data_IF_561324227569
#
_entry.id   IF_561324227569
#
_cell.length_a   1.000
_cell.length_b   1.000
_cell.length_c   1.000
_cell.angle_alpha   90.00
_cell.angle_beta   90.00
_cell.angle_gamma   90.00
#
_symmetry.space_group_name_H-M   'P 1'
#
loop_
_entity.id
_entity.type
_entity.pdbx_description
1 polymer ?
#
# COMPACT_ATOMS: atom_id res chain seq x y z
N UNK A 1 17.87 -17.70 -19.50
CA UNK A 1 16.97 -17.31 -18.47
C UNK A 1 18.17 -16.21 -17.94
N UNK A 2 17.97 -15.16 -17.14
CA UNK A 2 18.22 -14.57 -16.72
C UNK A 2 18.24 -14.67 -15.24
N UNK A 3 19.20 -14.60 -14.58
CA UNK A 3 19.89 -15.24 -13.07
C UNK A 3 19.25 -14.33 -11.85
N UNK A 4 19.18 -14.56 -11.05
CA UNK A 4 19.56 -13.99 -10.01
C UNK A 4 20.33 -12.67 -9.57
N UNK A 5 21.30 -12.77 -9.64
CA UNK A 5 22.67 -11.97 -9.85
C UNK A 5 22.49 -11.25 -10.94
N UNK A 6 21.89 -11.26 -12.06
CA UNK A 6 21.72 -10.25 -13.34
C UNK A 6 20.44 -9.65 -12.78
N UNK A 7 19.36 -9.56 -12.55
CA UNK A 7 18.29 -8.99 -12.14
C UNK A 7 19.42 -7.83 -10.73
N UNK A 8 19.75 -8.15 -10.14
CA UNK A 8 20.44 -7.47 -9.00
C UNK A 8 21.19 -5.84 -9.53
N UNK A 9 22.75 -6.83 -10.65
CA UNK A 9 23.33 -5.95 -12.06
C UNK A 9 22.16 -5.08 -12.64
N UNK A 10 21.42 -5.53 -12.82
CA UNK A 10 20.38 -4.65 -13.53
C UNK A 10 19.63 -3.76 -12.70
N UNK A 11 19.13 -3.75 -11.63
CA UNK A 11 18.97 -2.62 -10.80
C UNK A 11 19.91 -1.45 -10.18
N UNK A 12 21.16 -1.95 -9.80
CA UNK A 12 22.13 -1.07 -9.84
C UNK A 12 22.37 -0.39 -11.21
N UNK A 13 21.87 -0.65 -12.51
CA UNK A 13 22.07 0.35 -13.85
C UNK A 13 20.88 1.15 -13.97
N UNK A 14 20.06 0.69 -13.70
CA UNK A 14 18.76 1.51 -13.85
C UNK A 14 17.57 1.76 -12.48
N UNK A 15 18.14 1.89 -11.39
CA UNK A 15 17.16 2.43 -10.71
C UNK A 15 18.24 3.63 -9.98
N UNK A 16 17.59 4.48 -9.46
CA UNK A 16 18.25 6.03 -8.63
C UNK A 16 18.76 5.38 -8.11
N UNK A 17 20.38 6.10 -7.31
CA UNK A 17 21.06 6.26 -6.38
C UNK A 17 20.50 6.21 -4.84
N UNK A 18 19.38 6.38 -4.79
CA UNK A 18 18.42 6.70 -3.98
C UNK A 18 17.63 5.27 -3.32
N UNK A 19 17.28 4.24 -4.71
CA UNK A 19 16.58 3.38 -4.23
C UNK A 19 17.15 2.06 -3.22
N UNK A 20 16.23 1.73 -2.29
CA UNK A 20 16.61 0.09 -2.37
C UNK A 20 17.32 -1.00 -3.58
N UNK A 21 18.48 -1.48 -3.27
CA UNK A 21 19.01 -2.31 -4.07
C UNK A 21 18.56 -3.58 -3.15
N UNK A 22 17.99 -4.67 -4.26
CA UNK A 22 18.27 -6.23 -3.80
C UNK A 22 19.15 -6.89 -3.46
N UNK A 23 20.68 -6.07 -3.55
CA UNK A 23 21.87 -7.14 -2.94
C UNK A 23 22.19 -6.38 -1.80
N UNK A 24 21.52 -5.09 -1.52
CA UNK A 24 21.87 -4.42 -0.20
C UNK A 24 21.32 -4.89 0.84
N UNK A 25 20.10 -5.62 0.61
CA UNK A 25 19.09 -6.11 1.64
C UNK A 25 19.71 -6.73 2.81
N UNK A 26 19.71 -6.13 4.15
CA UNK A 26 20.01 -6.95 5.17
C UNK A 26 19.21 -8.17 5.32
N UNK A 27 18.69 -8.79 4.78
CA UNK A 27 18.20 -10.21 4.70
C UNK A 27 17.18 -10.61 5.45
N UNK A 28 16.98 -11.61 5.98
CA UNK A 28 15.73 -12.79 6.80
C UNK A 28 16.07 -13.03 8.33
N UNK A 29 15.65 -13.11 9.13
CA UNK A 29 15.47 -13.28 10.44
C UNK A 29 15.82 -14.52 10.68
N UNK A 30 15.13 -15.94 9.63
CA UNK A 30 15.92 -16.67 9.21
C UNK A 30 16.66 -17.28 8.13
N UNK A 31 18.19 -17.56 8.23
CA UNK A 31 19.22 -17.84 7.04
C UNK A 31 18.77 -18.58 6.16
N UNK A 32 18.28 -17.96 4.28
CA UNK A 32 17.80 -18.96 3.87
C UNK A 32 19.12 -18.86 2.72
N UNK A 33 18.96 -19.86 1.95
CA UNK A 33 20.13 -19.32 0.56
C UNK A 33 19.17 -18.81 -0.71
N UNK A 34 20.02 -17.69 -0.81
CA UNK A 34 19.59 -17.07 -1.95
C UNK A 34 18.76 -17.95 -3.19
N UNK A 35 17.55 -17.50 -3.91
CA UNK A 35 17.01 -18.39 -5.16
C UNK A 35 18.03 -17.79 -6.45
N UNK A 36 17.64 -19.11 -7.48
CA UNK A 36 19.05 -18.77 -9.04
C UNK A 36 18.13 -17.97 -9.60
N UNK A 37 17.01 -17.06 -9.71
CA UNK A 37 16.48 -16.54 -10.85
C UNK A 37 15.34 -15.63 -9.94
N UNK A 38 15.37 -15.31 -8.52
CA UNK A 38 14.40 -14.38 -8.00
C UNK A 38 14.93 -13.66 -6.94
N UNK A 39 14.99 -11.95 -7.18
CA UNK A 39 15.65 -10.98 -6.32
C UNK A 39 14.81 -11.53 -4.90
N UNK A 40 15.46 -10.47 -3.67
CA UNK A 40 15.35 -10.68 -2.55
C UNK A 40 13.70 -10.29 -2.09
N UNK A 41 13.44 -9.16 -3.15
CA UNK A 41 11.69 -8.47 -2.72
C UNK A 41 10.83 -9.73 -4.10
N UNK A 42 11.60 -9.72 -4.77
CA UNK A 42 10.36 -10.25 -5.61
C UNK A 42 9.80 -12.05 -4.72
N UNK A 43 11.06 -12.71 -3.79
CA UNK A 43 10.54 -13.72 -3.14
C UNK A 43 9.30 -13.33 -1.66
N UNK A 44 9.82 -11.60 -1.69
CA UNK A 44 8.58 -11.24 -0.51
C UNK A 44 7.20 -11.25 -1.17
N UNK A 45 7.23 -10.55 -2.40
CA UNK A 45 6.05 -10.52 -2.75
C UNK A 45 5.36 -11.62 -2.82
N UNK A 46 6.18 -12.62 -3.58
CA UNK A 46 5.35 -13.95 -3.88
C UNK A 46 4.99 -14.36 -2.16
N UNK A 47 5.41 -14.38 -1.51
CA UNK A 47 5.13 -15.03 -0.01
C UNK A 47 4.20 -14.83 0.18
N UNK A 48 3.82 -13.20 0.31
CA UNK A 48 2.39 -12.51 0.25
C UNK A 48 1.55 -12.91 -0.01
N UNK A 49 1.29 -12.90 -1.33
CA UNK A 49 0.02 -13.06 -2.29
C UNK A 49 -0.24 -14.51 -2.15
N UNK A 50 0.76 -15.27 -1.73
CA UNK A 50 0.43 -16.68 -1.36
C UNK A 50 -0.10 -16.99 -0.13
N UNK A 51 0.21 -16.03 1.50
CA UNK A 51 -0.45 -15.84 2.49
C UNK A 51 -1.59 -16.40 2.20
N UNK A 52 -2.16 -16.94 3.36
CA UNK A 52 -3.74 -17.08 3.82
C UNK A 52 -4.33 -16.16 4.85
N UNK A 53 -3.81 -15.02 4.95
CA UNK A 53 -3.83 -13.60 5.44
C UNK A 53 -4.31 -12.40 3.90
N UNK A 54 -3.53 -12.93 2.89
CA UNK A 54 -3.51 -12.22 2.02
C UNK A 54 -4.93 -12.82 1.33
N UNK A 55 -5.16 -14.20 0.82
CA UNK A 55 -6.32 -14.76 0.72
C UNK A 55 -7.77 -14.15 1.32
N UNK A 56 -7.74 -13.69 2.68
CA UNK A 56 -8.40 -13.51 3.67
C UNK A 56 -8.84 -11.57 3.47
N UNK A 57 -8.51 -11.14 2.57
CA UNK A 57 -9.05 -10.16 2.54
C UNK A 57 -9.92 -9.74 1.30
N UNK A 58 -10.05 -10.73 0.23
CA UNK A 58 -11.13 -11.09 -0.18
C UNK A 58 -12.43 -10.97 0.76
N UNK A 59 -12.67 -11.59 1.92
CA UNK A 59 -13.81 -11.48 2.40
C UNK A 59 -14.13 -10.70 3.61
N UNK A 60 -13.00 -9.38 4.05
CA UNK A 60 -12.87 -8.39 4.37
C UNK A 60 -13.55 -6.79 3.82
N UNK A 61 -14.09 -6.40 4.21
CA UNK A 61 -14.74 -4.88 3.75
C UNK A 61 -14.01 -3.52 4.57
N UNK A 62 -14.06 -2.67 2.89
CA UNK A 62 -13.04 -1.93 3.64
C UNK A 62 -14.02 -0.56 4.59
N UNK A 63 -15.06 -0.82 3.91
CA UNK A 63 -16.30 0.57 4.68
C UNK A 63 -17.60 0.17 4.33
N UNK A 64 -18.35 -0.58 3.50
CA UNK A 64 -19.44 -1.28 3.46
C UNK A 64 -19.70 -2.28 3.86
N UNK A 65 -20.50 -3.19 4.36
CA UNK A 65 -21.19 -4.54 5.02
C UNK A 65 -21.36 -5.58 3.78
N UNK A 66 -20.41 -6.39 3.46
CA UNK A 66 -21.01 -7.41 2.90
C UNK A 66 -22.17 -7.97 2.50
N UNK A 67 -22.94 -8.32 1.34
CA UNK A 67 -23.78 -8.27 0.88
C UNK A 67 -25.28 -7.22 0.45
N UNK A 68 -24.64 -5.79 0.37
CA UNK A 68 -25.60 -4.70 0.22
C UNK A 68 -25.63 -4.42 -1.09
N UNK A 69 -24.29 -5.24 -1.98
CA UNK A 69 -24.86 -4.74 -3.33
C UNK A 69 -23.65 -5.41 -4.19
N UNK A 70 -23.06 -5.63 -5.59
CA UNK A 70 -22.86 -6.21 -6.76
C UNK A 70 -21.22 -5.76 -6.68
N UNK A 71 -21.03 -4.83 -6.22
CA UNK A 71 -19.61 -4.11 -6.65
C UNK A 71 -18.76 -3.46 -5.53
N UNK A 72 -19.22 -4.33 -4.11
CA UNK A 72 -18.80 -3.98 -3.30
C UNK A 72 -17.28 -3.53 -2.93
N UNK A 73 -16.43 -2.88 -2.53
CA UNK A 73 -14.90 -2.89 -2.89
C UNK A 73 -14.47 -3.50 -1.48
N UNK A 74 -13.67 -4.59 -1.38
CA UNK A 74 -12.99 -5.68 -0.36
C UNK A 74 -11.46 -4.84 -0.36
N UNK A 75 -11.16 -5.36 1.07
CA UNK A 75 -9.39 -4.81 1.30
C UNK A 75 -8.49 -5.91 0.23
N UNK A 76 -9.21 -6.57 -0.70
CA UNK A 76 -8.31 -7.52 -1.53
C UNK A 76 -8.50 -6.45 -2.94
N UNK A 77 -9.57 -6.00 -3.02
CA UNK A 77 -9.22 -4.76 -4.06
C UNK A 77 -9.04 -3.02 -4.04
N UNK A 78 -8.86 -3.01 -2.92
CA UNK A 78 -8.31 -1.78 -1.66
C UNK A 78 -6.98 -1.94 -1.93
N UNK A 79 -6.17 -3.09 -1.43
CA UNK A 79 -4.45 -3.50 -2.04
C UNK A 79 -4.02 -3.65 -2.98
N UNK A 80 -4.76 -3.91 -3.93
CA UNK A 80 -4.47 -4.35 -5.14
C UNK A 80 -4.43 -3.15 -5.92
N UNK A 81 -5.28 -2.29 -5.64
CA UNK A 81 -5.18 -0.85 -6.31
C UNK A 81 -4.09 0.57 -5.99
N UNK A 82 -3.95 0.14 -4.26
CA UNK A 82 -2.42 0.91 -3.74
C UNK A 82 -1.08 0.35 -4.15
N UNK A 83 -1.01 -1.52 -4.77
CA UNK A 83 -0.22 -2.02 -5.23
C UNK A 83 -0.29 -1.31 -6.95
N UNK A 84 -0.79 -1.03 -7.57
CA UNK A 84 -0.85 -0.17 -8.98
C UNK A 84 -0.44 0.77 -8.65
N UNK A 85 -0.93 1.98 -7.85
CA UNK A 85 -0.34 3.31 -7.95
C UNK A 85 0.94 3.44 -7.07
N UNK A 86 1.22 2.30 -6.14
CA UNK A 86 2.52 2.28 -5.64
C UNK A 86 3.67 2.00 -6.51
N UNK A 87 3.27 1.29 -7.51
CA UNK A 87 4.42 0.49 -8.48
C UNK A 87 4.48 1.85 -9.95
N UNK A 88 3.50 2.40 -10.23
CA UNK A 88 3.54 3.78 -11.05
C UNK A 88 4.58 4.37 -10.47
N UNK A 89 4.28 5.07 -9.16
CA UNK A 89 5.25 6.18 -8.75
C UNK A 89 6.54 5.63 -8.53
N UNK A 90 6.73 4.61 -8.03
CA UNK A 90 8.16 3.66 -7.86
C UNK A 90 8.81 3.80 -9.32
N UNK A 91 8.46 3.57 -10.24
CA UNK A 91 8.57 3.70 -11.79
C UNK A 91 9.29 4.48 -11.90
N UNK A 92 8.23 6.17 -12.18
CA UNK A 92 8.47 7.37 -12.03
C UNK A 92 9.79 7.52 -11.53
N UNK A 93 9.60 7.19 -10.38
CA UNK A 93 11.28 7.64 -9.60
C UNK A 93 12.42 7.28 -9.79
N UNK A 94 12.19 5.93 -10.22
CA UNK A 94 13.05 4.90 -10.52
C UNK A 94 14.08 4.75 -9.25
N UNK A 95 13.07 3.66 -8.33
CA UNK A 95 12.71 3.34 -7.36
C UNK A 95 12.31 1.76 -7.26
N UNK A 96 13.02 0.54 -6.09
CA UNK A 96 12.76 -0.52 -6.14
C UNK A 96 11.49 -0.90 -6.65
N UNK A 97 10.68 -1.22 -7.40
CA UNK A 97 9.08 -1.44 -7.93
C UNK A 97 8.70 -2.83 -6.93
N UNK A 98 9.71 -3.95 -7.29
CA UNK A 98 9.41 -5.14 -6.23
C UNK A 98 9.34 -5.32 -4.44
N UNK A 99 10.19 -4.45 -4.31
CA UNK A 99 9.91 -3.67 -3.10
C UNK A 99 8.72 -2.96 -2.01
N UNK A 100 8.33 -2.13 -2.92
CA UNK A 100 7.29 -1.21 -2.97
C UNK A 100 6.10 -1.94 -3.20
N UNK A 101 5.78 -2.68 -4.35
CA UNK A 101 4.84 -3.79 -4.49
C UNK A 101 4.72 -5.00 -2.85
N UNK A 102 6.07 -5.34 -2.61
CA UNK A 102 5.73 -6.26 -1.44
C UNK A 102 5.41 -5.80 -0.36
N UNK A 103 5.72 -4.01 -0.14
CA UNK A 103 4.96 -3.76 1.30
C UNK A 103 3.97 -3.56 0.89
N UNK A 104 3.37 -2.89 0.13
CA UNK A 104 1.51 -2.43 -0.63
C UNK A 104 0.95 -4.04 -0.83
N UNK A 105 1.20 -4.83 -0.70
CA UNK A 105 0.56 -6.60 -0.91
C UNK A 105 0.30 -6.63 0.33
N UNK A 106 1.10 -6.04 1.32
CA UNK A 106 1.89 -6.59 2.70
C UNK A 106 0.92 -5.74 4.08
N UNK A 107 0.84 -4.60 3.74
CA UNK A 107 0.20 -3.51 4.94
C UNK A 107 -0.84 -3.90 5.60
N UNK A 108 -1.80 -4.43 4.53
CA UNK A 108 -3.41 -4.57 4.85
C UNK A 108 -3.72 -6.20 5.70
N UNK A 109 -2.95 -6.99 5.63
CA UNK A 109 -3.29 -7.94 6.27
C UNK A 109 -3.87 -8.50 7.83
N UNK A 110 -3.42 -7.53 8.43
CA UNK A 110 -3.74 -7.55 10.12
C UNK A 110 -4.96 -6.84 10.00
N UNK A 111 -5.64 -5.98 9.51
CA UNK A 111 -7.31 -5.64 9.35
C UNK A 111 -7.88 -6.49 10.12
N UNK A 112 -8.42 -6.03 10.86
CA UNK A 112 -9.52 -6.78 11.78
C UNK A 112 -11.03 -6.87 10.72
N UNK A 113 -11.91 -7.78 10.82
CA UNK A 113 -13.15 -7.62 10.53
C UNK A 113 -13.90 -6.28 10.90
N UNK A 114 -14.54 -6.28 10.28
CA UNK A 114 -15.41 -4.90 10.22
C UNK A 114 -14.41 -3.25 10.09
N UNK A 115 -13.48 -3.42 9.45
CA UNK A 115 -12.65 -2.25 9.13
C UNK A 115 -12.37 -1.78 11.02
N UNK A 116 -12.73 -0.16 10.68
CA UNK A 116 -12.28 0.49 11.91
C UNK A 116 -13.08 0.25 12.93
N UNK A 117 -14.13 -0.34 13.15
CA UNK A 117 -15.40 -0.52 13.71
C UNK A 117 -14.58 -1.76 14.76
N UNK A 118 -14.58 -2.82 14.32
CA UNK A 118 -13.75 -3.81 14.48
C UNK A 118 -12.28 -3.73 15.09
N UNK A 119 -11.44 -2.97 14.71
CA UNK A 119 -10.39 -2.46 15.05
C UNK A 119 -10.79 -1.92 16.57
N UNK A 120 -11.48 -0.72 16.83
CA UNK A 120 -11.39 -0.13 17.96
C UNK A 120 -12.14 -0.76 18.89
N UNK A 121 -13.02 -1.74 18.71
CA UNK A 121 -13.53 -2.70 19.42
C UNK A 121 -12.76 -3.51 19.82
N UNK A 122 -11.46 -4.46 19.35
CA UNK A 122 -10.76 -5.24 19.28
C UNK A 122 -9.58 -4.33 20.63
N UNK A 123 -9.24 -3.08 20.04
CA UNK A 123 -8.65 -2.44 20.87
C UNK A 123 -9.15 -2.72 22.24
N UNK A 124 -9.78 -2.21 22.55
CA UNK A 124 -10.89 -1.53 24.19
C UNK A 124 -10.83 -2.69 24.46
N UNK A 125 -11.22 -4.35 23.75
CA UNK A 125 -11.20 -5.39 24.54
C UNK A 125 -9.87 -6.08 24.95
N UNK A 126 -8.28 -5.43 24.40
CA UNK A 126 -7.21 -5.95 24.82
C UNK A 126 -6.51 -4.88 25.69
N UNK A 127 -7.05 -3.94 26.28
CA UNK A 127 -6.48 -3.05 26.69
C UNK A 127 -5.40 -3.34 27.98
N UNK A 128 -5.88 -4.13 28.69
CA UNK A 128 -5.04 -5.04 29.56
C UNK A 128 -4.54 -6.38 29.33
N UNK A 129 -3.79 -6.12 27.68
CA UNK A 129 -3.58 -7.11 27.30
C UNK A 129 -2.84 -6.62 25.87
N UNK A 130 -1.95 -5.43 25.93
CA UNK A 130 -0.78 -4.63 25.02
C UNK A 130 -2.14 -3.75 23.87
N UNK A 131 -3.22 -3.42 23.78
CA UNK A 131 -4.35 -3.12 22.53
C UNK A 131 -4.29 -4.33 21.28
N UNK A 132 -4.82 -3.47 20.39
CA UNK A 132 -4.68 -4.00 19.06
C UNK A 132 -4.60 -2.80 18.11
N UNK A 133 -3.36 -2.88 17.30
CA UNK A 133 -3.83 -2.09 16.04
C UNK A 133 -2.97 -3.19 14.37
N UNK A 134 -3.54 -2.52 13.65
CA UNK A 134 -3.67 -3.70 12.36
C UNK A 134 -2.50 -3.62 11.52
N UNK A 135 -1.45 -2.42 12.36
CA UNK A 135 -0.63 -2.42 11.46
C UNK A 135 0.76 -3.60 12.61
N UNK A 136 0.84 -3.19 13.91
CA UNK A 136 1.26 -4.16 14.37
C UNK A 136 0.83 -5.96 14.55
N UNK A 137 -0.35 -5.98 13.74
CA UNK A 137 -1.33 -7.05 13.43
C UNK A 137 -0.66 -8.05 11.82
N UNK A 138 -0.70 -6.83 10.92
CA UNK A 138 0.10 -7.13 9.66
C UNK A 138 1.49 -7.63 9.88
N UNK A 139 2.32 -7.41 10.86
CA UNK A 139 3.41 -7.40 11.30
C UNK A 139 3.80 -8.53 11.80
N UNK A 140 3.08 -8.91 13.10
CA UNK A 140 2.77 -10.12 13.25
C UNK A 140 2.42 -11.36 12.95
N UNK A 141 1.80 -11.54 11.69
CA UNK A 141 1.30 -12.14 10.66
C UNK A 141 2.30 -12.47 10.32
N UNK A 142 3.12 -11.62 9.39
CA UNK A 142 4.07 -12.28 8.66
C UNK A 142 5.41 -12.45 9.45
N UNK A 143 5.89 -12.35 10.91
CA UNK A 143 6.86 -12.60 12.01
C UNK A 143 6.08 -13.98 12.68
N UNK A 144 4.97 -14.12 12.87
CA UNK A 144 4.73 -15.02 13.54
C UNK A 144 3.28 -16.20 13.04
N UNK A 145 2.68 -15.74 12.83
CA UNK A 145 1.01 -15.78 12.34
C UNK A 145 1.11 -17.10 11.18
N UNK A 146 1.96 -16.79 10.35
CA UNK A 146 1.52 -17.50 8.93
C UNK A 146 2.49 -19.11 9.15
N UNK A 147 1.78 -19.98 8.87
CA UNK A 147 2.50 -21.02 9.32
C UNK A 147 2.54 -22.22 7.90
N UNK A 148 3.57 -21.38 7.35
CA UNK A 148 3.41 -21.95 5.70
C UNK A 148 4.48 -23.05 5.39
N UNK A 149 6.00 -22.44 6.35
CA UNK A 149 7.13 -23.35 6.40
C UNK A 149 7.36 -24.36 7.50
N UNK A 150 7.99 -25.78 7.01
CA UNK A 150 8.02 -26.53 8.15
C UNK A 150 8.98 -26.05 9.74
N UNK A 151 9.55 -25.11 9.33
CA UNK A 151 10.86 -25.11 10.69
C UNK A 151 10.39 -24.27 10.67
N UNK A 152 10.09 -22.47 10.51
CA UNK A 152 9.36 -21.59 10.80
C UNK A 152 8.52 -20.88 10.75
N UNK A 153 8.10 -20.02 11.92
CA UNK A 153 6.96 -19.50 11.82
C UNK A 153 7.02 -17.97 10.95
N UNK A 154 5.84 -17.53 10.22
CA UNK A 154 5.52 -16.15 9.32
C UNK A 154 6.32 -16.29 7.60
N UNK A 155 6.51 -15.36 7.06
CA UNK A 155 6.41 -15.39 6.13
C UNK A 155 8.34 -15.22 5.96
N UNK A 156 8.97 -15.15 6.84
CA UNK A 156 10.55 -14.54 7.31
C UNK A 156 10.84 -13.78 5.70
N UNK A 157 9.91 -12.74 5.60
CA UNK A 157 10.80 -11.47 5.15
C UNK A 157 11.48 -10.66 4.93
N UNK A 158 12.36 -10.11 4.48
CA UNK A 158 12.95 -8.99 4.40
C UNK A 158 13.09 -8.21 5.57
N UNK A 159 14.54 -7.93 5.80
CA UNK A 159 14.29 -6.42 7.07
C UNK A 159 13.67 -5.59 6.53
N UNK A 160 13.72 -4.95 5.11
CA UNK A 160 13.11 -4.04 4.08
C UNK A 160 11.50 -4.05 4.28
N UNK A 161 11.44 -5.36 3.55
CA UNK A 161 9.94 -5.16 3.72
C UNK A 161 9.13 -5.12 4.49
N UNK A 162 9.42 -5.59 6.27
CA UNK A 162 8.79 -5.72 7.13
C UNK A 162 9.34 -4.17 7.68
N UNK A 163 10.30 -3.24 7.79
CA UNK A 163 10.43 -2.19 7.84
C UNK A 163 9.54 -0.96 7.46
N UNK A 164 9.41 -1.70 5.90
CA UNK A 164 7.94 -0.99 5.48
C UNK A 164 6.74 -0.79 6.13
N UNK A 165 6.57 -1.93 6.47
CA UNK A 165 5.17 -2.19 7.37
C UNK A 165 5.07 -1.74 8.80
N UNK A 166 5.83 -1.54 9.22
CA UNK A 166 6.18 -0.27 10.23
C UNK A 166 5.82 1.16 9.85
N UNK A 167 4.56 1.23 9.59
CA UNK A 167 3.74 2.55 9.33
C UNK A 167 4.65 3.66 10.65
N UNK A 168 6.05 4.55 9.91
CA UNK A 168 6.73 5.06 10.71
C UNK A 168 5.38 6.74 10.37
N UNK A 169 4.42 6.75 11.41
CA UNK A 169 2.69 7.54 11.29
C UNK A 169 3.99 8.78 11.24
N UNK A 170 3.64 9.43 10.14
CA UNK A 170 4.27 10.92 9.72
C UNK A 170 5.95 11.45 9.97
N UNK A 171 5.86 12.57 9.27
CA UNK A 171 7.66 12.87 9.52
C UNK A 171 7.20 13.48 11.18
N UNK A 172 6.41 14.09 11.92
CA UNK A 172 5.79 14.32 13.17
C UNK A 172 5.50 13.22 14.16
N UNK A 173 5.40 12.17 14.26
CA UNK A 173 5.48 11.19 14.99
C UNK A 173 6.67 10.08 14.73
N UNK A 174 7.19 9.89 16.32
CA UNK A 174 8.69 9.20 16.71
C UNK A 174 7.59 7.91 16.58
N UNK A 175 7.76 6.80 15.46
CA UNK A 175 7.83 5.37 15.80
C UNK A 175 8.25 5.08 17.59
N UNK A 176 7.24 4.14 17.67
CA UNK A 176 7.49 3.49 18.71
C UNK A 176 8.46 2.80 18.35
N UNK A 177 9.85 3.01 19.40
CA UNK A 177 11.46 2.55 18.95
C UNK A 177 10.99 1.00 19.29
N UNK A 178 10.98 -0.07 18.00
CA UNK A 178 10.94 -1.18 18.12
C UNK A 178 12.18 -1.83 17.98
N UNK A 179 12.74 -2.47 19.09
CA UNK A 179 14.07 -2.97 18.74
C UNK A 179 13.79 -4.00 17.76
N UNK A 180 15.37 -3.59 16.91
CA UNK A 180 15.63 -4.42 15.50
C UNK A 180 15.25 -3.59 13.91
N UNK A 181 14.38 -2.13 14.57
CA UNK A 181 14.59 -1.39 13.30
C UNK A 181 14.47 0.19 13.40
N UNK A 182 16.38 0.11 13.44
CA UNK A 182 16.90 1.24 14.15
C UNK A 182 17.38 2.36 12.95
N UNK A 183 16.28 2.40 11.71
CA UNK A 183 16.08 3.34 10.85
C UNK A 183 16.01 4.92 11.47
N UNK A 184 16.65 5.95 10.80
CA UNK A 184 16.37 7.19 11.00
C UNK A 184 15.24 7.55 10.21
N UNK A 185 14.45 7.31 9.23
CA UNK A 185 13.54 7.25 8.32
C UNK A 185 13.43 5.76 7.15
N UNK A 186 12.09 5.32 7.17
CA UNK A 186 12.22 4.69 6.16
C UNK A 186 12.60 4.63 4.86
N UNK A 187 12.68 3.56 4.23
CA UNK A 187 13.33 3.56 2.17
C UNK A 187 12.38 4.12 1.85
N UNK A 188 12.33 4.89 0.87
CA UNK A 188 11.52 5.71 -0.32
C UNK A 188 10.68 5.06 -0.84
N UNK A 189 10.52 3.46 -1.46
CA UNK A 189 9.74 2.69 -1.25
C UNK A 189 8.28 2.61 0.02
N UNK A 190 9.07 2.37 1.03
CA UNK A 190 7.95 2.35 1.86
C UNK A 190 7.17 3.59 1.83
N UNK A 191 7.66 4.82 2.06
CA UNK A 191 6.90 5.95 1.74
C UNK A 191 6.55 6.04 0.76
N UNK A 192 6.61 5.64 -0.70
CA UNK A 192 5.99 5.33 -1.87
C UNK A 192 4.47 4.74 -1.16
N UNK A 193 4.70 3.73 -0.91
CA UNK A 193 3.68 2.34 -0.55
C UNK A 193 2.56 3.23 0.36
N UNK A 194 2.73 3.99 1.49
CA UNK A 194 2.31 4.74 2.25
C UNK A 194 1.49 5.85 1.77
N UNK A 195 1.74 6.52 0.84
CA UNK A 195 1.24 7.70 0.01
C UNK A 195 0.33 6.54 -0.95
N UNK A 196 0.61 5.59 -1.51
CA UNK A 196 0.07 5.27 -2.48
C UNK A 196 -1.86 4.54 -1.63
N UNK A 197 -1.66 4.43 -0.59
CA UNK A 197 -2.41 3.86 0.74
C UNK A 197 -3.58 4.99 0.97
N UNK A 198 -2.76 6.09 1.30
CA UNK A 198 -3.69 7.40 0.99
C UNK A 198 -4.10 7.89 -0.22
N UNK A 199 -3.36 8.02 -0.84
CA UNK A 199 -4.55 8.31 -2.36
C UNK A 199 -5.31 7.11 -2.54
N UNK A 200 -5.56 6.07 -2.39
CA UNK A 200 -5.98 5.27 -2.78
C UNK A 200 -7.57 5.42 -1.90
N UNK A 201 -7.15 5.25 -0.55
CA UNK A 201 -7.98 5.65 0.41
C UNK A 201 -9.39 6.29 0.12
N UNK A 202 -8.20 7.63 -0.02
CA UNK A 202 -9.37 9.17 -0.12
C UNK A 202 -10.16 8.73 -1.62
N UNK A 203 -9.72 8.24 -2.61
CA UNK A 203 -10.41 8.10 -3.50
C UNK A 203 -12.01 7.25 -3.84
N UNK A 204 -11.38 6.06 -3.09
CA UNK A 204 -11.99 4.99 -2.28
C UNK A 204 -13.60 5.24 -1.75
N UNK A 205 -13.06 6.38 -0.37
CA UNK A 205 -13.89 6.64 0.21
C UNK A 205 -15.29 7.70 -0.88
N UNK A 206 -14.42 8.18 -1.66
CA UNK A 206 -14.78 9.46 -2.06
C UNK A 206 -15.76 8.75 -3.69
N UNK A 207 -15.30 7.47 -3.64
CA UNK A 207 -16.22 6.80 -4.66
C UNK A 207 -17.62 5.72 -3.95
N UNK A 208 -17.20 5.21 -2.96
CA UNK A 208 -17.81 4.84 -2.37
C UNK A 208 -19.24 5.64 -1.87
N UNK A 209 -19.11 6.82 -1.37
CA UNK A 209 -19.53 7.97 -0.94
C UNK A 209 -20.61 8.84 -1.60
N UNK A 210 -20.13 8.26 -3.25
CA UNK A 210 -20.86 9.18 -4.00
C UNK A 210 -22.26 8.04 -4.59
N UNK A 211 -21.64 6.51 -4.35
CA UNK A 211 -22.56 5.78 -4.68
C UNK A 211 -23.57 5.44 -3.48
N UNK A 212 -23.20 5.79 -2.21
CA UNK A 212 -24.04 5.45 -1.56
C UNK A 212 -25.19 6.70 -1.02
N UNK A 213 -24.60 7.57 -1.75
CA UNK A 213 -25.72 8.91 -1.67
C UNK A 213 -25.27 9.90 -0.39
N UNK A 214 -24.24 9.46 0.13
CA UNK A 214 -24.02 9.96 1.23
C UNK A 214 -23.15 11.51 1.59
N UNK A 215 -22.45 11.84 -0.28
CA UNK A 215 -21.83 12.26 -0.92
C UNK A 215 -22.91 12.73 -1.73
N UNK A 216 -22.97 14.57 -1.95
CA UNK A 216 -23.52 15.12 -3.16
C UNK A 216 -22.44 15.90 -3.96
N UNK A 217 -22.44 15.68 -5.21
CA UNK A 217 -21.66 16.04 -6.47
C UNK A 217 -21.82 17.86 -6.37
N UNK A 218 -22.94 18.19 -6.25
CA UNK A 218 -23.26 19.89 -5.79
C UNK A 218 -22.51 20.46 -5.07
N UNK A 219 -22.00 19.67 -3.93
CA UNK A 219 -21.73 20.37 -2.40
C UNK A 219 -20.37 20.05 -2.86
N UNK A 220 -19.63 18.78 -3.64
CA UNK A 220 -17.86 18.36 -3.65
C UNK A 220 -18.08 19.58 -5.26
N UNK A 221 -18.45 20.03 -5.95
CA UNK A 221 -18.21 21.20 -6.64
C UNK A 221 -18.34 22.41 -6.09
N UNK A 222 -19.05 22.19 -4.83
CA UNK A 222 -18.77 24.04 -4.23
C UNK A 222 -18.21 24.11 -3.21
N UNK A 223 -17.39 22.86 -2.84
CA UNK A 223 -16.83 23.11 -1.70
C UNK A 223 -15.42 22.62 -1.37
N UNK A 224 -15.08 21.39 -2.76
CA UNK A 224 -13.93 20.93 -2.92
C UNK A 224 -13.19 21.48 -4.20
N UNK A 225 -12.05 22.10 -4.11
CA UNK A 225 -11.46 22.96 -5.10
C UNK A 225 -11.05 22.26 -5.92
N UNK A 226 -10.60 21.04 -5.41
CA UNK A 226 -9.81 19.40 -5.94
C UNK A 226 -11.03 19.39 -7.33
N UNK A 227 -12.20 18.89 -6.51
CA UNK A 227 -13.54 18.22 -7.29
C UNK A 227 -13.93 19.56 -8.51
N UNK A 228 -13.98 20.41 -8.36
CA UNK A 228 -14.19 21.43 -8.63
C UNK A 228 -13.26 21.72 -9.97
N UNK A 229 -12.02 21.63 -9.78
CA UNK A 229 -11.04 22.03 -10.97
C UNK A 229 -10.79 20.72 -12.35
N UNK A 230 -10.96 19.94 -11.40
CA UNK A 230 -11.71 18.32 -12.31
C UNK A 230 -12.57 18.23 -12.94
N UNK A 231 -13.88 18.32 -12.73
CA UNK A 231 -14.80 19.07 -13.28
C UNK A 231 -15.05 20.01 -13.92
N UNK A 232 -14.04 20.79 -14.41
CA UNK A 232 -13.91 21.99 -15.05
C UNK A 232 -12.94 21.54 -16.21
N UNK A 233 -11.69 20.74 -16.14
CA UNK A 233 -10.81 20.63 -16.88
C UNK A 233 -11.71 19.43 -18.11
N UNK A 234 -12.71 18.52 -17.32
CA UNK A 234 -13.18 17.18 -18.26
C UNK A 234 -14.15 18.00 -18.76
N UNK A 235 -14.97 18.91 -18.65
CA UNK A 235 -16.11 19.36 -19.51
C UNK A 235 -15.00 20.66 -20.10
N UNK A 236 -14.03 20.95 -20.60
CA UNK A 236 -13.60 21.67 -21.18
C UNK A 236 -12.77 20.99 -22.73
N UNK A 237 -12.02 19.79 -21.66
CA UNK A 237 -11.60 18.90 -23.00
C UNK A 237 -12.79 17.86 -23.68
N UNK A 238 -13.88 16.83 -23.34
CA UNK A 238 -14.61 16.15 -23.48
C UNK A 238 -15.79 16.83 -23.76
N UNK A 239 -16.34 17.87 -23.26
CA UNK A 239 -18.10 18.45 -23.42
C UNK A 239 -18.85 17.82 -22.37
N UNK A 240 -19.95 17.76 -22.14
CA UNK A 240 -21.04 17.08 -21.10
C UNK A 240 -20.92 15.65 -21.78
N UNK A 241 -20.52 15.42 -20.48
CA UNK A 241 -20.77 13.25 -20.39
C UNK A 241 -21.86 12.98 -19.68
N UNK A 242 -22.43 11.89 -19.55
CA UNK A 242 -23.22 10.81 -18.86
C UNK A 242 -22.57 10.97 -17.29
N UNK A 243 -23.55 11.19 -16.39
CA UNK A 243 -23.23 11.45 -14.95
C UNK A 243 -22.03 10.16 -14.29
N UNK A 244 -22.35 8.76 -14.55
CA UNK A 244 -21.66 7.68 -14.00
C UNK A 244 -20.14 7.85 -14.73
N UNK A 245 -20.11 8.16 -16.59
CA UNK A 245 -19.04 8.64 -16.81
C UNK A 245 -18.21 9.76 -16.43
N UNK A 246 -18.46 10.64 -16.20
CA UNK A 246 -18.44 11.97 -15.75
C UNK A 246 -17.31 11.29 -13.65
N UNK A 247 -18.11 11.20 -13.31
CA UNK A 247 -17.99 10.50 -11.78
C UNK A 247 -16.51 10.19 -12.10
N UNK A 248 -16.37 8.54 -12.73
CA UNK A 248 -15.40 7.49 -12.28
C UNK A 248 -14.13 8.29 -13.32
N UNK A 249 -14.33 9.45 -14.33
CA UNK A 249 -13.45 10.21 -14.42
C UNK A 249 -12.76 11.44 -13.62
N UNK A 250 -13.78 11.62 -13.67
CA UNK A 250 -13.00 12.89 -11.92
C UNK A 250 -12.09 12.01 -11.49
N UNK A 251 -12.51 11.61 -10.75
CA UNK A 251 -11.96 10.36 -9.58
C UNK A 251 -10.49 9.96 -10.19
N UNK A 252 -10.47 9.46 -11.25
CA UNK A 252 -9.40 9.15 -12.17
C UNK A 252 -8.21 10.47 -12.39
N UNK A 253 -8.76 11.54 -12.81
CA UNK A 253 -8.27 12.58 -12.72
C UNK A 253 -7.52 13.23 -11.60
N UNK A 254 -8.59 13.08 -10.23
CA UNK A 254 -7.75 13.41 -9.09
C UNK A 254 -6.86 12.43 -8.20
N UNK A 255 -6.99 10.94 -9.14
CA UNK A 255 -5.31 10.10 -8.73
C UNK A 255 -4.22 10.34 -9.85
N UNK A 256 -4.78 10.80 -10.44
CA UNK A 256 -3.15 11.25 -11.52
C UNK A 256 -2.92 12.59 -11.00
N UNK A 257 -3.47 13.32 -10.57
CA UNK A 257 -3.01 13.95 -10.09
C UNK A 257 -2.53 14.63 -8.71
N UNK A 258 -2.78 13.76 -8.25
CA UNK A 258 -2.34 13.37 -6.64
C UNK A 258 -0.48 12.25 -7.13
N UNK A 259 -0.85 11.75 -8.07
CA UNK A 259 0.39 11.10 -8.35
C UNK A 259 1.67 11.55 -9.04
N UNK A 260 1.03 12.10 -9.63
CA UNK A 260 1.92 13.79 -10.44
C UNK A 260 2.54 14.35 -9.68
N UNK A 261 1.96 15.17 -8.37
CA UNK A 261 2.52 15.96 -7.73
C UNK A 261 3.43 15.10 -6.85
N UNK A 262 3.08 14.47 -6.42
CA UNK A 262 4.27 12.87 -5.67
C UNK A 262 5.28 12.87 -6.43
N UNK A 263 5.20 12.48 -7.47
CA UNK A 263 6.40 12.27 -8.46
C UNK A 263 6.91 13.47 -9.38
N UNK A 264 6.36 14.40 -9.19
CA UNK A 264 7.35 15.64 -9.44
C UNK A 264 7.63 16.70 -8.60
N UNK A 265 7.25 16.58 -7.19
CA UNK A 265 7.94 17.07 -6.12
C UNK A 265 8.76 16.26 -5.31
N UNK A 266 9.00 14.86 -5.14
CA UNK A 266 10.02 14.23 -5.17
C UNK A 266 11.22 14.05 -5.67
N UNK A 267 10.49 13.66 -7.64
CA UNK A 267 11.60 13.74 -8.22
C UNK A 267 12.61 15.11 -8.39
N UNK A 268 12.42 15.97 -8.13
CA UNK A 268 13.00 17.22 -7.86
C UNK A 268 13.76 17.34 -6.41
N UNK A 269 13.68 16.60 -5.62
CA UNK A 269 14.32 16.37 -4.29
C UNK A 269 15.80 15.16 -4.59
N UNK A 270 15.37 14.45 -5.24
CA UNK A 270 15.88 13.02 -5.31
C UNK A 270 16.45 12.85 -6.38
N UNK A 271 16.68 13.64 -7.51
CA UNK A 271 17.46 13.87 -9.07
C UNK A 271 18.26 15.39 -8.97
#
# INVERSE_FOLDING_TARGET
MFSRTQLEDNERKTLSPFAQFSDDSRGRAHPEQPHQWRTHYQRDRDRVIHSRAFRRLEYKTQVFLNGTGDHLRTRLTHTMEVAAVSRNITRALGLNEDLAEAIALAHDLGHSPFGHKGESALNALMTDHGGFEHNRQSLRIVEELEQKYPRINGLNLTWETREGLIKHYTAYDHPSKREGFDAKSSSLEAQVANLADEITYYSHDLDDGLDAGLLCEDELKKNVKLWHDADADLRAEHGELADERRRYFIIRCLIDSQVHDVVETSGALIH
#
